data_IF_394974044601
#
_entry.id   IF_394974044601
#
_cell.length_a   1.000
_cell.length_b   1.000
_cell.length_c   1.000
_cell.angle_alpha   90.00
_cell.angle_beta   90.00
_cell.angle_gamma   90.00
#
_symmetry.space_group_name_H-M   'P 1'
#
loop_
_entity.id
_entity.type
_entity.pdbx_description
1 polymer ?
#
# COMPACT_ATOMS: atom_id res chain seq x y z
N UNK A 1 0.82 73.26 -20.52
CA UNK A 1 -0.30 72.66 -21.30
C UNK A 1 0.29 72.09 -22.07
N UNK A 2 -0.54 70.67 -21.82
CA UNK A 2 -0.37 69.18 -22.86
C UNK A 2 -1.17 69.55 -23.92
N UNK A 3 -1.14 69.19 -25.28
CA UNK A 3 -0.50 67.70 -25.41
C UNK A 3 -0.44 67.03 -26.69
N UNK A 4 0.34 66.39 -26.97
CA UNK A 4 0.35 65.26 -28.88
C UNK A 4 1.07 65.19 -29.87
N UNK A 5 1.51 64.67 -29.59
CA UNK A 5 1.14 63.09 -30.68
C UNK A 5 2.59 62.33 -31.12
N UNK A 6 2.46 61.16 -30.47
CA UNK A 6 3.05 60.18 -30.83
C UNK A 6 3.50 59.66 -32.32
N UNK A 7 4.62 59.27 -32.57
CA UNK A 7 4.97 59.11 -34.04
C UNK A 7 4.65 57.51 -34.35
N UNK A 8 4.15 56.49 -34.91
CA UNK A 8 3.63 55.05 -35.46
C UNK A 8 4.93 54.15 -36.18
N UNK A 9 5.00 53.11 -35.68
CA UNK A 9 5.66 52.26 -36.40
C UNK A 9 7.00 51.65 -36.02
N UNK A 10 6.86 50.56 -35.71
CA UNK A 10 6.92 49.46 -36.39
C UNK A 10 6.87 47.87 -35.49
N UNK A 11 5.82 47.33 -35.94
CA UNK A 11 5.69 45.79 -35.37
C UNK A 11 6.84 44.94 -35.83
N UNK A 12 7.62 44.20 -35.12
CA UNK A 12 8.39 43.07 -35.37
C UNK A 12 7.52 41.88 -34.53
N UNK A 13 7.20 41.23 -35.95
CA UNK A 13 6.31 39.56 -35.95
C UNK A 13 8.00 38.71 -35.32
N UNK A 14 7.16 38.57 -33.79
CA UNK A 14 8.75 37.50 -33.47
C UNK A 14 8.43 35.94 -33.67
N UNK A 15 9.35 35.63 -34.52
CA UNK A 15 9.54 34.37 -35.24
C UNK A 15 9.11 32.84 -34.60
N UNK A 16 7.83 31.96 -35.46
CA UNK A 16 7.56 30.91 -34.27
C UNK A 16 8.73 30.15 -34.61
N UNK A 17 9.96 30.42 -34.20
CA UNK A 17 10.83 29.10 -33.90
C UNK A 17 11.25 30.09 -31.80
N UNK A 18 10.96 30.17 -31.37
CA UNK A 18 11.77 31.09 -30.31
C UNK A 18 10.75 31.13 -29.00
N UNK A 19 9.01 30.56 -29.48
CA UNK A 19 7.92 30.31 -28.85
C UNK A 19 8.29 28.91 -28.55
N UNK A 20 9.26 28.07 -28.92
CA UNK A 20 9.62 26.43 -28.29
C UNK A 20 10.48 26.54 -27.26
N UNK A 21 10.81 27.62 -26.62
CA UNK A 21 11.97 27.34 -25.58
C UNK A 21 11.64 28.08 -24.59
N UNK A 22 10.34 28.14 -24.46
CA UNK A 22 9.89 28.58 -22.85
C UNK A 22 9.00 27.76 -22.45
N UNK A 23 9.02 26.42 -21.99
CA UNK A 23 8.26 25.52 -21.08
C UNK A 23 8.73 24.21 -21.57
N UNK A 24 9.98 23.94 -20.86
CA UNK A 24 10.68 22.44 -20.51
C UNK A 24 11.39 22.52 -19.22
N UNK A 25 10.64 23.24 -17.89
CA UNK A 25 11.30 22.77 -16.71
C UNK A 25 11.48 21.02 -16.79
N UNK A 26 12.70 20.84 -16.33
CA UNK A 26 13.47 19.64 -16.56
C UNK A 26 12.37 18.87 -16.07
N UNK A 27 12.45 17.64 -16.69
CA UNK A 27 11.91 16.41 -15.73
C UNK A 27 12.93 15.82 -15.03
N UNK A 28 13.84 16.17 -15.00
CA UNK A 28 15.15 16.01 -14.41
C UNK A 28 15.33 16.33 -12.83
N UNK A 29 14.45 17.35 -12.53
CA UNK A 29 13.94 17.66 -10.90
C UNK A 29 13.92 16.79 -10.06
N UNK A 30 13.55 15.62 -10.16
CA UNK A 30 13.60 14.60 -8.99
C UNK A 30 14.36 14.02 -8.81
N UNK A 31 15.53 13.79 -9.40
CA UNK A 31 16.25 13.28 -9.05
C UNK A 31 17.57 14.01 -8.30
N UNK A 32 17.48 15.83 -8.41
CA UNK A 32 18.94 16.23 -7.68
C UNK A 32 18.23 17.14 -6.73
N UNK A 33 17.50 17.08 -5.58
CA UNK A 33 17.30 17.26 -4.70
C UNK A 33 17.97 16.72 -3.24
N UNK A 34 18.48 15.66 -3.63
CA UNK A 34 18.20 14.65 -2.70
C UNK A 34 19.89 14.40 -1.73
N UNK A 35 20.68 15.38 -1.91
CA UNK A 35 21.84 15.68 -0.86
C UNK A 35 22.21 16.35 -0.20
N UNK A 36 21.00 17.22 1.05
CA UNK A 36 21.74 18.55 1.46
C UNK A 36 20.53 18.24 2.50
N UNK A 37 19.77 17.66 3.37
CA UNK A 37 19.47 17.94 4.65
C UNK A 37 18.81 16.35 5.66
N UNK A 38 20.28 16.03 6.01
CA UNK A 38 20.06 14.71 6.88
C UNK A 38 18.81 15.34 8.03
N UNK A 39 17.50 15.36 7.30
CA UNK A 39 16.07 15.80 8.08
C UNK A 39 16.04 14.38 8.41
N UNK A 40 15.32 14.16 9.87
CA UNK A 40 14.89 13.65 10.59
C UNK A 40 14.57 12.19 9.99
N UNK A 41 14.93 11.17 9.25
CA UNK A 41 13.92 9.93 8.71
C UNK A 41 13.34 9.54 9.84
N UNK A 42 11.90 9.57 9.77
CA UNK A 42 10.85 9.19 10.47
C UNK A 42 11.03 7.51 10.19
N UNK A 43 10.59 7.05 11.70
CA UNK A 43 11.06 5.87 11.92
C UNK A 43 10.62 4.62 11.17
N UNK A 44 9.34 4.98 10.32
CA UNK A 44 8.66 4.62 9.34
C UNK A 44 9.78 4.35 8.32
N UNK A 45 10.72 5.41 7.76
CA UNK A 45 11.24 5.23 6.79
C UNK A 45 13.18 4.43 6.98
N UNK A 46 13.23 4.98 8.42
CA UNK A 46 14.35 4.24 8.58
C UNK A 46 14.42 2.73 8.67
N UNK A 47 12.85 1.96 9.16
CA UNK A 47 12.53 0.76 9.02
C UNK A 47 12.60 0.38 7.15
N UNK A 48 11.94 1.08 6.84
CA UNK A 48 11.96 0.51 5.19
C UNK A 48 12.97 0.50 4.49
N UNK A 49 14.24 1.30 4.73
CA UNK A 49 15.86 1.56 4.66
C UNK A 49 16.26 -0.44 4.82
N UNK A 50 16.02 -0.77 6.42
CA UNK A 50 16.17 -1.75 6.90
C UNK A 50 16.01 -3.50 6.44
N UNK A 51 14.54 -3.16 5.78
CA UNK A 51 13.53 -4.30 5.18
C UNK A 51 14.28 -4.63 4.04
N UNK A 52 14.31 -3.40 2.86
CA UNK A 52 14.67 -3.98 1.35
C UNK A 52 16.18 -4.51 1.37
N UNK A 53 16.98 -4.52 2.61
CA UNK A 53 18.35 -5.51 2.18
C UNK A 53 18.36 -6.96 2.08
N UNK A 54 17.29 -7.34 3.03
CA UNK A 54 16.71 -8.73 2.90
C UNK A 54 16.04 -9.63 2.13
N UNK A 55 15.57 -8.60 0.93
CA UNK A 55 15.03 -8.96 -0.52
C UNK A 55 16.01 -9.24 -1.15
N UNK A 56 16.91 -9.04 -1.83
CA UNK A 56 17.91 -9.22 -3.05
C UNK A 56 18.55 -10.53 -3.57
N UNK A 57 17.94 -11.27 -2.98
CA UNK A 57 18.89 -12.73 -3.32
C UNK A 57 17.30 -13.62 -3.53
N UNK A 58 16.28 -13.11 -4.01
CA UNK A 58 15.26 -14.36 -4.47
C UNK A 58 15.49 -14.28 -6.38
N UNK A 59 15.08 -14.60 -6.79
CA UNK A 59 14.71 -15.45 -8.09
C UNK A 59 13.26 -15.39 -8.15
N UNK A 60 12.28 -14.67 -9.00
CA UNK A 60 11.24 -15.31 -9.60
C UNK A 60 10.75 -16.27 -10.85
N UNK A 61 12.10 -16.38 -11.22
CA UNK A 61 12.13 -17.68 -12.03
C UNK A 61 12.75 -18.96 -11.43
N UNK A 62 11.21 -19.35 -11.97
CA UNK A 62 10.92 -20.89 -11.25
C UNK A 62 10.65 -21.09 -9.52
N UNK A 63 10.02 -19.62 -9.15
CA UNK A 63 9.12 -19.52 -7.89
C UNK A 63 8.31 -21.08 -8.08
N UNK A 64 8.25 -21.49 -7.10
CA UNK A 64 7.35 -22.71 -6.52
C UNK A 64 6.13 -22.23 -6.10
N UNK A 65 4.28 -22.40 -5.90
CA UNK A 65 3.87 -21.67 -4.99
C UNK A 65 4.12 -22.30 -3.38
N UNK A 66 4.67 -23.19 -3.40
CA UNK A 66 5.23 -23.31 -1.65
C UNK A 66 6.23 -22.25 -1.21
N UNK A 67 7.19 -21.90 -2.28
CA UNK A 67 8.18 -20.91 -1.71
C UNK A 67 7.47 -19.28 -1.75
N UNK A 68 6.32 -19.22 -3.08
CA UNK A 68 5.16 -17.82 -2.88
C UNK A 68 4.60 -18.10 -1.77
N UNK A 69 3.61 -18.76 -1.04
CA UNK A 69 3.15 -18.76 0.27
C UNK A 69 4.10 -18.78 1.15
N UNK A 70 5.32 -18.84 1.45
CA UNK A 70 5.40 -18.92 2.36
C UNK A 70 6.19 -17.53 2.24
N UNK A 71 6.48 -16.33 1.21
CA UNK A 71 7.09 -15.44 1.04
C UNK A 71 5.89 -14.53 1.64
N UNK A 72 4.51 -14.95 0.87
CA UNK A 72 3.53 -13.98 1.20
C UNK A 72 3.38 -14.23 3.16
N UNK A 73 3.54 -15.10 3.92
CA UNK A 73 3.21 -15.87 5.55
C UNK A 73 4.64 -14.54 5.91
N UNK A 74 5.20 -14.54 5.71
CA UNK A 74 6.74 -13.65 6.15
C UNK A 74 6.22 -11.94 5.82
N UNK A 75 6.02 -11.76 4.87
CA UNK A 75 5.49 -10.56 4.63
C UNK A 75 4.55 -9.90 5.26
N UNK A 76 3.08 -10.87 5.86
CA UNK A 76 2.72 -10.23 5.97
C UNK A 76 2.44 -10.46 8.15
N UNK A 77 3.43 -11.18 8.77
CA UNK A 77 4.21 -11.03 9.93
C UNK A 77 4.99 -9.80 9.60
N UNK A 78 5.44 -9.16 8.46
CA UNK A 78 6.39 -8.28 8.81
C UNK A 78 5.79 -6.79 8.30
N UNK A 79 4.92 -6.89 7.90
CA UNK A 79 3.79 -5.70 7.66
C UNK A 79 2.90 -5.71 9.39
N UNK A 80 2.69 -6.46 9.82
CA UNK A 80 2.37 -6.67 11.15
C UNK A 80 3.24 -6.06 11.78
N UNK A 81 4.53 -6.23 12.28
CA UNK A 81 5.58 -5.78 12.75
C UNK A 81 5.94 -4.57 12.55
N UNK A 82 5.62 -4.14 11.26
CA UNK A 82 5.78 -2.95 10.41
C UNK A 82 5.14 -1.70 11.41
N UNK A 83 3.85 -2.08 11.04
CA UNK A 83 2.85 -1.27 11.88
C UNK A 83 2.67 -1.27 13.17
N UNK A 84 2.98 -2.19 14.08
CA UNK A 84 2.78 -2.16 15.28
C UNK A 84 3.98 -1.16 15.91
N UNK A 85 5.41 -1.01 14.85
CA UNK A 85 6.30 -0.54 15.59
C UNK A 85 6.17 0.95 14.88
N UNK A 86 5.26 1.44 14.04
CA UNK A 86 4.95 2.74 13.38
C UNK A 86 4.33 3.47 14.35
N UNK A 87 2.95 2.83 15.21
CA UNK A 87 2.12 2.93 16.16
C UNK A 87 2.47 3.38 17.41
N UNK A 88 3.38 2.12 17.90
CA UNK A 88 4.18 2.21 19.05
C UNK A 88 2.96 2.00 20.64
N UNK A 89 2.88 2.77 21.41
CA UNK A 89 1.86 2.85 22.27
C UNK A 89 0.19 2.58 22.05
N UNK A 90 0.19 3.23 20.63
CA UNK A 90 -1.23 3.67 20.19
C UNK A 90 -1.39 2.11 19.84
N UNK A 91 -0.54 1.23 19.12
CA UNK A 91 -1.36 0.29 18.67
C UNK A 91 -2.00 -0.74 18.77
N UNK A 92 -3.21 -1.41 18.41
CA UNK A 92 -4.77 -1.97 19.27
C UNK A 92 -3.67 -2.82 19.41
N UNK A 93 -4.45 -3.72 20.54
CA UNK A 93 -4.33 -5.05 21.05
C UNK A 93 -4.67 -6.28 19.56
N UNK A 94 -3.91 -7.00 19.53
CA UNK A 94 -4.07 -8.22 18.61
C UNK A 94 -5.17 -8.53 18.48
N UNK A 95 -6.49 -8.85 17.37
CA UNK A 95 -7.74 -9.33 17.86
C UNK A 95 -7.45 -11.19 17.83
N UNK A 96 -8.63 -11.72 18.29
CA UNK A 96 -9.07 -12.84 18.16
C UNK A 96 -9.42 -13.50 16.78
N UNK A 97 -9.34 -14.37 16.23
CA UNK A 97 -9.76 -15.01 14.78
C UNK A 97 -10.49 -16.36 14.90
N UNK A 98 -11.56 -16.69 13.77
CA UNK A 98 -12.12 -17.48 13.99
C UNK A 98 -12.51 -17.88 12.41
N UNK A 99 -13.01 -19.12 12.32
CA UNK A 99 -13.14 -19.38 10.94
C UNK A 99 -12.00 -19.22 9.61
N UNK A 100 -10.47 -19.53 10.09
CA UNK A 100 -9.57 -19.44 9.00
C UNK A 100 -9.02 -19.99 8.78
N UNK A 101 -9.12 -21.60 9.81
CA UNK A 101 -8.88 -22.73 9.02
C UNK A 101 -9.83 -23.17 7.87
N UNK A 102 -8.98 -23.76 6.81
CA UNK A 102 -9.67 -23.61 5.65
C UNK A 102 -9.54 -25.27 5.04
N UNK A 103 -10.31 -25.72 4.72
CA UNK A 103 -10.43 -27.28 4.21
C UNK A 103 -10.37 -27.83 3.02
N UNK A 104 -9.40 -27.09 2.25
CA UNK A 104 -8.79 -27.28 0.76
C UNK A 104 -7.52 -26.46 0.43
N UNK A 105 -6.88 -26.88 -0.22
CA UNK A 105 -5.95 -25.97 -0.72
C UNK A 105 -6.64 -25.19 -2.23
N UNK A 106 -7.69 -25.25 -2.56
CA UNK A 106 -8.62 -24.55 -3.24
C UNK A 106 -9.34 -23.47 -2.73
N UNK A 107 -9.72 -23.77 -1.41
CA UNK A 107 -10.32 -22.87 -0.79
C UNK A 107 -9.46 -22.09 -0.23
N UNK A 108 -8.36 -22.08 0.21
CA UNK A 108 -7.18 -21.64 0.93
C UNK A 108 -7.10 -20.77 0.14
N UNK A 109 -6.76 -21.17 -1.32
CA UNK A 109 -6.11 -20.26 -2.42
C UNK A 109 -6.83 -18.93 -3.01
N UNK A 110 -8.07 -19.37 -3.00
CA UNK A 110 -10.15 -18.69 -3.04
C UNK A 110 -9.68 -17.42 -2.25
N UNK A 111 -9.63 -17.90 -0.98
CA UNK A 111 -10.08 -16.70 0.51
C UNK A 111 -8.46 -16.08 0.44
N UNK A 112 -7.34 -16.42 0.28
CA UNK A 112 -6.34 -15.30 0.03
C UNK A 112 -6.54 -14.66 -0.93
N UNK A 113 -6.82 -14.79 -1.67
CA UNK A 113 -7.31 -14.21 -3.16
C UNK A 113 -8.03 -13.06 -2.97
N UNK A 114 -9.38 -13.31 -1.94
CA UNK A 114 -10.18 -11.89 -1.44
C UNK A 114 -9.34 -11.08 -0.44
N UNK A 115 -8.39 -11.73 0.60
CA UNK A 115 -7.52 -11.00 1.63
C UNK A 115 -7.03 -10.19 0.55
N UNK A 116 -5.97 -10.43 -0.09
CA UNK A 116 -5.23 -9.51 -0.70
C UNK A 116 -5.71 -8.41 -1.60
N UNK A 117 -7.01 -8.94 -2.64
CA UNK A 117 -7.60 -8.15 -2.79
C UNK A 117 -8.12 -7.00 -2.12
N UNK A 118 -8.58 -7.30 -0.51
CA UNK A 118 -9.26 -6.28 0.47
C UNK A 118 -7.90 -5.79 0.66
N UNK A 119 -7.09 -6.00 1.10
CA UNK A 119 -6.10 -5.61 1.41
C UNK A 119 -5.24 -4.23 0.62
N UNK A 120 -5.42 -4.71 -0.74
CA UNK A 120 -5.00 -3.37 -2.01
C UNK A 120 -5.98 -2.49 -1.51
N UNK A 121 -7.35 -2.71 -1.58
CA UNK A 121 -8.55 -2.27 -1.48
C UNK A 121 -8.44 -0.90 -0.16
N UNK A 122 -8.09 -1.49 1.03
CA UNK A 122 -7.99 -0.75 1.79
C UNK A 122 -7.30 0.32 2.13
N UNK A 123 -5.92 -0.31 1.50
CA UNK A 123 -4.80 0.88 1.51
C UNK A 123 -4.80 1.72 0.83
N UNK A 124 -5.54 1.51 -0.82
CA UNK A 124 -6.18 2.54 -1.31
C UNK A 124 -6.87 3.75 -1.04
N UNK A 125 -8.40 3.35 -0.56
CA UNK A 125 -9.00 4.13 0.65
C UNK A 125 -8.16 4.99 1.62
N UNK A 126 -7.26 4.30 2.14
CA UNK A 126 -6.45 5.25 3.14
C UNK A 126 -5.56 6.08 2.64
N UNK A 127 -4.70 5.95 1.53
CA UNK A 127 -3.89 6.86 0.95
C UNK A 127 -4.52 8.73 0.92
N UNK A 128 -5.35 8.58 0.17
CA UNK A 128 -5.84 9.84 0.11
C UNK A 128 -6.03 10.64 1.71
N UNK A 129 -6.34 9.97 2.82
CA UNK A 129 -6.61 10.40 3.82
C UNK A 129 -5.83 10.65 4.78
N UNK A 130 -4.35 9.93 4.77
CA UNK A 130 -3.32 10.11 5.49
C UNK A 130 -2.43 11.42 5.39
N UNK A 131 -2.43 11.61 6.53
CA UNK A 131 -1.63 13.25 5.65
C UNK A 131 -0.22 12.90 6.31
N UNK A 132 0.49 12.49 7.34
CA UNK A 132 1.52 12.20 8.16
C UNK A 132 2.43 11.80 6.47
N UNK A 133 3.31 12.13 6.07
CA UNK A 133 4.23 11.76 5.00
C UNK A 133 5.17 10.47 4.97
N UNK A 134 5.43 10.12 6.41
CA UNK A 134 6.29 8.96 6.72
C UNK A 134 5.15 7.41 6.82
N UNK A 135 3.81 7.93 7.33
CA UNK A 135 2.55 7.10 6.99
C UNK A 135 2.28 6.97 6.04
N UNK A 136 2.21 7.77 5.12
CA UNK A 136 1.76 7.85 3.86
C UNK A 136 2.78 6.91 3.12
N UNK A 137 4.35 7.02 2.89
CA UNK A 137 5.34 6.49 2.59
C UNK A 137 5.13 5.04 2.52
N UNK A 138 4.91 4.83 4.09
CA UNK A 138 4.88 3.76 4.70
C UNK A 138 3.50 2.60 3.92
N UNK A 139 2.97 3.38 4.18
CA UNK A 139 1.29 2.30 3.51
C UNK A 139 1.28 2.72 1.82
N UNK A 140 2.09 3.40 1.08
CA UNK A 140 2.48 3.22 -0.13
C UNK A 140 3.36 1.93 -0.45
N UNK A 141 4.36 1.48 0.30
CA UNK A 141 5.16 0.57 0.64
C UNK A 141 4.32 -0.64 0.26
N UNK A 142 3.46 -1.12 1.71
CA UNK A 142 2.79 -2.02 1.66
C UNK A 142 1.67 -2.50 0.58
N UNK A 143 0.91 -1.46 0.40
CA UNK A 143 0.14 -1.33 -1.03
C UNK A 143 0.96 -1.94 -2.03
N UNK A 144 2.19 -1.69 -2.46
CA UNK A 144 2.66 -2.51 -3.39
C UNK A 144 3.14 -3.76 -3.41
N UNK A 145 3.11 -3.84 -2.26
CA UNK A 145 3.36 -5.86 -1.89
C UNK A 145 2.26 -6.19 -1.82
N UNK A 146 1.01 -6.14 -0.92
CA UNK A 146 -0.10 -6.38 -1.18
C UNK A 146 -0.85 -6.69 -2.79
N UNK A 147 -0.57 -5.68 -3.41
CA UNK A 147 -0.70 -5.53 -5.23
C UNK A 147 -0.20 -6.81 -5.67
N UNK A 148 1.26 -7.51 -4.99
CA UNK A 148 1.84 -7.97 -5.79
C UNK A 148 2.08 -9.40 -5.68
N UNK A 149 0.49 -9.79 -4.49
CA UNK A 149 0.37 -10.89 -3.46
C UNK A 149 -1.19 -11.18 -4.55
N UNK A 150 -1.89 -10.36 -4.56
CA UNK A 150 -2.86 -10.08 -4.83
C UNK A 150 -2.65 -10.44 -6.98
N UNK A 151 -1.83 -10.29 -7.21
CA UNK A 151 -1.50 -10.28 -8.72
C UNK A 151 -1.13 -12.18 -9.02
N UNK A 152 -0.50 -12.35 -7.75
CA UNK A 152 0.62 -13.78 -7.89
C UNK A 152 -1.02 -14.94 -7.81
N UNK A 153 -1.90 -14.50 -6.72
CA UNK A 153 -2.72 -15.31 -6.24
C UNK A 153 -3.84 -15.26 -7.39
N UNK A 154 -4.18 -14.05 -8.23
CA UNK A 154 -5.46 -14.01 -9.42
C UNK A 154 -4.88 -14.92 -10.57
N UNK A 155 -3.09 -14.91 -10.82
CA UNK A 155 -3.17 -16.11 -12.07
C UNK A 155 -3.03 -16.99 -11.41
N UNK A 156 -2.47 -17.48 -9.92
CA UNK A 156 -2.88 -19.10 -9.70
C UNK A 156 -4.43 -19.34 -9.72
N UNK A 157 -5.40 -18.58 -10.00
CA UNK A 157 -6.98 -19.17 -10.04
C UNK A 157 -7.70 -18.82 -11.34
N UNK A 158 -6.41 -18.34 -12.24
CA UNK A 158 -6.63 -18.40 -13.80
C UNK A 158 -7.38 -16.72 -13.98
N UNK A 159 -7.78 -15.63 -13.03
CA UNK A 159 -8.01 -14.60 -13.24
C UNK A 159 -6.79 -13.89 -13.94
N UNK A 160 -6.98 -12.49 -14.65
CA UNK A 160 -6.09 -11.28 -14.92
C UNK A 160 -5.13 -10.82 -13.28
N UNK A 161 -4.18 -10.46 -14.11
CA UNK A 161 -3.17 -10.24 -12.17
C UNK A 161 -3.84 -8.58 -11.79
N UNK A 162 -4.71 -7.98 -12.29
CA UNK A 162 -5.19 -6.88 -11.78
C UNK A 162 -6.80 -7.21 -12.34
N UNK A 163 -7.66 -7.27 -11.36
CA UNK A 163 -8.99 -7.76 -11.62
C UNK A 163 -9.84 -6.16 -11.56
N UNK A 164 -9.45 -5.25 -11.69
CA UNK A 164 -9.82 -3.84 -11.96
C UNK A 164 -9.11 -3.03 -13.28
N UNK A 165 -8.80 -3.83 -13.45
CA UNK A 165 -7.72 -3.19 -15.46
C UNK A 165 -6.52 -2.56 -15.13
N UNK A 166 -6.46 -1.45 -15.42
CA UNK A 166 -5.29 -0.71 -15.35
C UNK A 166 -5.53 0.46 -14.32
N UNK A 167 -6.21 0.51 -13.51
CA UNK A 167 -6.47 1.18 -12.19
C UNK A 167 -7.42 0.07 -11.05
N UNK A 168 -6.50 0.09 -10.03
CA UNK A 168 -7.01 -0.69 -8.71
C UNK A 168 -8.00 0.32 -8.18
N UNK A 169 -9.02 -0.52 -7.12
CA UNK A 169 -10.04 0.80 -7.05
C UNK A 169 -9.86 0.50 -5.03
N UNK A 170 -9.68 1.72 -4.73
CA UNK A 170 -10.29 1.65 -2.82
C UNK A 170 -11.61 1.23 -2.40
N UNK A 171 -11.55 0.15 -1.88
CA UNK A 171 -12.87 -0.85 -0.84
C UNK A 171 -13.37 0.21 -0.04
N UNK A 172 -14.59 0.57 -0.15
CA UNK A 172 -15.20 1.47 1.04
C UNK A 172 -15.28 0.94 2.34
N UNK A 173 -14.75 1.34 3.38
CA UNK A 173 -14.62 0.97 4.99
C UNK A 173 -15.76 -0.09 5.42
N UNK A 174 -17.06 0.36 4.90
CA UNK A 174 -18.09 -0.74 5.71
C UNK A 174 -17.91 -1.59 4.91
N UNK A 175 -17.30 -1.87 3.06
CA UNK A 175 -17.46 -3.06 2.76
C UNK A 175 -16.07 -4.03 3.20
N UNK A 176 -15.25 -3.93 3.61
CA UNK A 176 -13.90 -4.14 4.12
C UNK A 176 -14.55 -4.50 5.36
N UNK A 177 -15.10 -3.63 6.15
CA UNK A 177 -15.94 -4.47 7.38
C UNK A 177 -16.51 -5.78 7.17
N UNK A 178 -17.65 -5.55 6.77
CA UNK A 178 -18.44 -6.75 6.17
C UNK A 178 -17.81 -7.93 5.64
N UNK A 179 -16.93 -8.04 5.02
CA UNK A 179 -16.16 -8.67 4.76
C UNK A 179 -15.02 -9.27 5.44
N UNK A 180 -14.57 -8.64 6.51
CA UNK A 180 -13.35 -9.31 7.25
C UNK A 180 -14.25 -9.85 9.11
N UNK A 181 -15.72 -9.25 9.28
CA UNK A 181 -15.98 -9.03 10.44
C UNK A 181 -16.32 -10.62 10.31
N UNK A 182 -16.60 -11.36 9.89
CA UNK A 182 -17.18 -12.36 10.05
C UNK A 182 -15.79 -13.71 10.64
N UNK A 183 -14.80 -13.11 10.68
CA UNK A 183 -13.24 -13.45 10.68
C UNK A 183 -13.01 -13.42 11.81
N UNK A 184 -13.60 -12.60 12.65
CA UNK A 184 -13.35 -11.71 14.33
C UNK A 184 -14.32 -12.39 15.37
N UNK A 185 -13.31 -13.17 16.23
CA UNK A 185 -14.00 -13.67 17.36
C UNK A 185 -13.84 -12.21 18.44
N UNK A 186 -13.04 -11.95 18.56
CA UNK A 186 -13.04 -10.92 19.62
C UNK A 186 -11.92 -9.22 19.34
N UNK A 187 -12.49 -8.29 19.10
CA UNK A 187 -11.39 -7.16 19.25
C UNK A 187 -10.57 -7.05 19.81
N UNK A 188 -10.66 -7.96 21.55
CA UNK A 188 -9.16 -8.10 22.12
C UNK A 188 -9.47 -6.52 22.89
N UNK A 189 -10.72 -5.75 23.29
CA UNK A 189 -10.10 -4.56 23.65
C UNK A 189 -9.94 -3.31 22.86
N UNK A 190 -9.93 -3.82 20.97
CA UNK A 190 -9.46 -2.76 20.31
C UNK A 190 -10.61 -1.93 19.93
N UNK A 191 -10.66 -1.14 19.09
CA UNK A 191 -11.18 -0.13 18.58
C UNK A 191 -12.34 -0.64 17.56
N UNK A 192 -13.32 -0.70 17.77
CA UNK A 192 -14.59 -1.00 16.83
C UNK A 192 -13.99 -0.78 15.06
N UNK A 193 -13.97 -1.64 14.20
CA UNK A 193 -13.42 -1.08 13.17
C UNK A 193 -14.51 -0.72 12.29
N UNK A 194 -15.89 -0.41 12.62
CA UNK A 194 -16.77 0.48 11.63
C UNK A 194 -16.82 2.05 11.98
N UNK A 195 -15.90 2.32 12.89
CA UNK A 195 -15.90 3.74 13.57
C UNK A 195 -15.02 4.44 12.40
N UNK A 196 -15.66 5.38 12.14
CA UNK A 196 -15.04 6.76 11.45
C UNK A 196 -13.36 6.54 11.55
N UNK A 197 -12.63 6.52 10.23
CA UNK A 197 -11.26 6.84 10.36
C UNK A 197 -10.93 8.70 10.75
N UNK A 198 -10.70 9.05 11.69
CA UNK A 198 -10.77 10.19 11.53
C UNK A 198 -8.94 10.97 11.41
N UNK A 199 -8.37 10.30 11.54
CA UNK A 199 -7.08 10.57 11.73
C UNK A 199 -6.05 9.50 11.27
N UNK A 200 -4.75 9.68 11.13
CA UNK A 200 -3.76 8.55 10.47
C UNK A 200 -3.35 7.34 11.53
N UNK A 201 -3.84 7.84 13.24
CA UNK A 201 -3.86 6.23 13.85
C UNK A 201 -5.53 5.58 13.58
N UNK A 202 -6.08 6.03 13.64
CA UNK A 202 -7.50 5.57 13.70
C UNK A 202 -7.23 4.56 12.05
N UNK A 203 -6.53 5.27 11.09
CA UNK A 203 -6.02 5.04 9.92
C UNK A 203 -5.37 3.58 9.76
N UNK A 204 -3.70 3.30 10.46
CA UNK A 204 -3.11 2.54 10.90
C UNK A 204 -3.94 1.40 11.54
N UNK A 205 -4.38 1.45 12.78
CA UNK A 205 -4.67 1.00 13.65
C UNK A 205 -6.15 0.14 13.17
N UNK A 206 -6.22 0.83 11.87
CA UNK A 206 -7.50 -0.36 11.06
C UNK A 206 -6.81 -1.03 9.58
N UNK A 207 -5.47 -0.59 9.09
CA UNK A 207 -4.32 -1.63 8.27
C UNK A 207 -4.10 -3.02 9.31
N UNK A 208 -3.66 -2.31 10.86
CA UNK A 208 -3.28 -3.21 11.37
C UNK A 208 -3.96 -4.35 11.85
N UNK A 209 -5.41 -4.28 11.50
CA UNK A 209 -6.19 -5.19 11.88
C UNK A 209 -6.31 -6.20 10.75
N UNK A 210 -6.31 -5.70 9.35
CA UNK A 210 -6.35 -6.43 8.52
C UNK A 210 -4.99 -7.29 8.50
N UNK A 211 -3.78 -6.89 8.52
CA UNK A 211 -2.69 -7.33 8.74
C UNK A 211 -2.60 -8.30 9.71
N UNK A 212 -3.05 -8.03 10.61
CA UNK A 212 -3.33 -9.38 11.96
C UNK A 212 -4.24 -10.72 11.46
N UNK A 213 -5.29 -9.88 10.97
CA UNK A 213 -6.12 -11.55 9.88
C UNK A 213 -5.60 -12.09 8.97
N UNK A 214 -4.93 -11.42 7.90
CA UNK A 214 -3.82 -12.11 7.09
C UNK A 214 -2.63 -13.05 7.50
N UNK A 215 -2.14 -11.77 8.32
CA UNK A 215 -0.54 -13.26 9.17
C UNK A 215 -1.57 -13.91 9.73
N UNK A 216 -2.32 -14.24 10.39
CA UNK A 216 -2.43 -15.08 11.15
C UNK A 216 -3.87 -16.61 10.01
N UNK A 217 -4.34 -16.02 9.14
CA UNK A 217 -5.03 -16.57 7.85
C UNK A 217 -3.44 -17.22 7.48
N UNK A 218 -2.82 -16.92 6.92
CA UNK A 218 -1.50 -17.23 6.71
C UNK A 218 -0.32 -18.55 7.70
N UNK A 219 -0.59 -18.36 9.10
CA UNK A 219 0.15 -18.84 9.51
C UNK A 219 -0.73 -20.27 9.98
N UNK A 220 -2.02 -20.37 9.90
CA UNK A 220 -2.88 -21.55 9.85
C UNK A 220 -2.53 -22.67 8.56
N UNK A 221 -2.77 -21.73 7.51
CA UNK A 221 -2.93 -22.21 6.35
C UNK A 221 -1.71 -22.88 5.32
N UNK A 222 -0.53 -21.88 5.60
CA UNK A 222 0.39 -22.62 4.64
C UNK A 222 1.63 -23.49 5.37
N UNK A 223 1.64 -24.20 6.36
CA UNK A 223 1.60 -25.34 6.79
C UNK A 223 0.74 -26.19 6.36
N UNK A 224 -0.26 -26.29 6.43
CA UNK A 224 -1.01 -27.12 5.81
C UNK A 224 -1.16 -27.43 4.71
N UNK A 225 -0.61 -26.91 3.68
CA UNK A 225 -1.01 -27.02 2.19
C UNK A 225 0.22 -27.31 1.31
N UNK A 226 1.74 -25.95 1.95
CA UNK A 226 2.62 -26.18 1.77
C UNK A 226 3.69 -25.75 2.13
N UNK A 227 4.64 -27.37 2.43
CA UNK A 227 5.79 -27.36 3.36
C UNK A 227 6.84 -28.26 2.20
#
# INVERSE_FOLDING_TARGET
>A
MADQFEVFEEGQEVSPKDRFLQGVASRRSFLTRSVASAAVIAPAAALLVTQTASAATLSAHGLSAEAAFNEIRKDEDTHVSFLKTALGKAARPKPTFKELKQSSRANFVNLAQVFENVGVGAYLLAAPAIVDKGYLAAAGSILTIEARHAGYLNSLIGKPLSTNGSFDKPIPQAEIVKDVMPFIKSLNGGSDPSKPLKNDIDILNFALLLEYLEATFYDINVPCYYR
#
